data_IF_196112569300
#
_entry.id   IF_196112569300
#
_cell.length_a   1.000
_cell.length_b   1.000
_cell.length_c   1.000
_cell.angle_alpha   90.00
_cell.angle_beta   90.00
_cell.angle_gamma   90.00
#
_symmetry.space_group_name_H-M   'P 1'
#
loop_
_entity.id
_entity.type
_entity.pdbx_description
1 polymer ?
#
# COMPACT_ATOMS: atom_id res chain seq x y z
N UNK A 1 -7.28 -16.84 7.20
CA UNK A 1 -6.08 -16.16 8.05
C UNK A 1 -5.16 -16.35 7.73
N UNK A 2 -4.66 -14.93 7.43
CA UNK A 2 -3.09 -14.93 6.32
C UNK A 2 -1.79 -15.01 7.50
N UNK A 3 -2.07 -15.30 8.60
CA UNK A 3 -1.12 -14.80 9.93
C UNK A 3 -1.31 -16.33 10.63
N UNK A 4 -0.44 -16.59 10.60
CA UNK A 4 -0.20 -18.01 11.74
C UNK A 4 0.21 -17.50 12.74
N UNK A 5 -0.13 -17.48 14.25
CA UNK A 5 0.13 -16.75 15.41
C UNK A 5 1.32 -17.61 15.75
N UNK A 6 1.60 -18.59 15.40
CA UNK A 6 3.02 -19.29 15.52
C UNK A 6 4.11 -18.97 14.47
N UNK A 7 3.75 -18.40 14.03
CA UNK A 7 4.97 -17.89 12.70
C UNK A 7 4.99 -16.69 12.77
N UNK A 8 3.97 -15.75 12.98
CA UNK A 8 4.00 -14.37 13.08
C UNK A 8 3.45 -13.49 14.33
N UNK A 9 4.35 -13.65 15.94
CA UNK A 9 3.85 -13.63 17.02
C UNK A 9 3.52 -11.69 17.03
N UNK A 10 2.62 -11.61 17.71
CA UNK A 10 1.93 -9.73 17.34
C UNK A 10 3.01 -9.14 18.04
N UNK A 11 4.10 -8.65 17.34
CA UNK A 11 5.00 -7.68 18.04
C UNK A 11 4.65 -6.34 17.58
N UNK A 12 5.36 -5.50 17.80
CA UNK A 12 5.28 -4.29 17.32
C UNK A 12 5.61 -3.85 16.43
N UNK A 13 6.95 -4.12 15.67
CA UNK A 13 7.43 -4.46 14.31
C UNK A 13 6.42 -4.70 13.60
N UNK A 14 5.37 -5.72 13.63
CA UNK A 14 4.44 -6.37 12.39
C UNK A 14 3.69 -5.15 11.91
N UNK A 15 3.59 -3.89 12.69
CA UNK A 15 3.12 -2.70 11.52
C UNK A 15 4.17 -1.86 11.05
N UNK A 16 5.23 -2.00 11.11
CA UNK A 16 6.58 -1.96 10.05
C UNK A 16 6.51 -3.14 9.10
N UNK A 17 6.10 -4.59 9.34
CA UNK A 17 5.87 -5.39 7.88
C UNK A 17 7.18 -6.67 8.11
N UNK A 18 7.23 -6.50 9.35
CA UNK A 18 8.85 -7.58 9.95
C UNK A 18 8.12 -8.89 10.12
N UNK A 19 7.17 -9.44 9.24
CA UNK A 19 6.28 -10.94 8.76
C UNK A 19 7.04 -11.33 7.48
N UNK A 20 7.07 -12.79 7.48
CA UNK A 20 7.75 -13.23 6.17
C UNK A 20 6.11 -13.95 5.72
N UNK A 21 5.99 -13.40 4.55
CA UNK A 21 4.91 -13.74 3.60
C UNK A 21 5.70 -14.26 2.28
N UNK A 22 4.63 -14.81 1.32
CA UNK A 22 4.87 -15.32 0.24
C UNK A 22 3.87 -14.39 -0.69
N UNK A 23 4.77 -14.35 -2.14
CA UNK A 23 4.41 -12.88 -3.12
C UNK A 23 2.63 -13.46 -3.59
N UNK A 24 2.32 -14.50 -3.31
CA UNK A 24 0.57 -15.45 -3.26
C UNK A 24 -0.03 -14.95 -2.29
N UNK A 25 0.75 -14.63 -0.97
CA UNK A 25 -0.60 -14.23 0.06
C UNK A 25 -0.15 -12.65 0.41
N UNK A 26 1.04 -12.21 -0.24
CA UNK A 26 0.52 -11.01 -0.35
C UNK A 26 -0.81 -10.08 -1.75
N UNK A 27 -0.52 -10.64 -2.81
CA UNK A 27 -1.63 -10.41 -3.96
C UNK A 27 -2.78 -10.84 -3.23
N UNK A 28 -3.03 -11.54 -2.81
CA UNK A 28 -4.53 -11.78 -2.07
C UNK A 28 -4.58 -11.08 -0.84
N UNK A 29 -3.38 -10.41 0.09
CA UNK A 29 -3.78 -9.18 0.64
C UNK A 29 -4.70 -7.74 -0.08
N UNK A 30 -3.26 -7.55 -0.88
CA UNK A 30 -3.55 -6.33 -1.56
C UNK A 30 -4.94 -6.74 -2.88
N UNK A 31 -5.87 -7.67 -2.69
CA UNK A 31 -6.51 -8.12 -3.46
C UNK A 31 -7.91 -7.08 -2.81
N UNK A 32 -7.67 -7.41 -1.13
CA UNK A 32 -8.81 -7.14 -0.44
C UNK A 32 -8.65 -5.90 -0.51
N UNK A 33 -7.91 -4.79 -0.97
CA UNK A 33 -7.94 -2.98 -1.58
C UNK A 33 -8.40 -3.02 -2.54
N UNK A 34 -7.84 -3.79 -3.69
CA UNK A 34 -8.13 -3.58 -4.89
C UNK A 34 -9.76 -4.22 -5.13
N UNK A 35 -10.23 -4.96 -4.19
CA UNK A 35 -11.18 -5.17 -4.92
C UNK A 35 -12.40 -4.38 -4.11
N UNK A 36 -12.58 -3.46 -2.62
CA UNK A 36 -12.92 -2.59 -1.71
C UNK A 36 -13.30 -3.46 -0.59
N UNK A 37 -12.77 -4.40 -0.26
CA UNK A 37 -12.69 -4.64 0.99
C UNK A 37 -13.36 -6.81 1.15
N UNK A 38 -12.99 -7.18 -0.07
CA UNK A 38 -13.83 -8.63 0.01
C UNK A 38 -11.99 -9.78 0.15
N UNK A 39 -12.60 -10.51 0.91
CA UNK A 39 -11.20 -11.45 0.53
C UNK A 39 -11.77 -12.98 -0.04
N UNK A 40 -10.97 -12.49 -1.28
CA UNK A 40 -11.48 -13.57 -2.21
C UNK A 40 -10.12 -14.75 -2.68
N UNK A 41 -10.87 -16.26 -2.63
CA UNK A 41 -9.70 -16.94 -2.70
C UNK A 41 -9.42 -17.17 -3.92
N UNK A 42 -7.92 -17.20 -4.00
CA UNK A 42 -7.33 -16.85 -5.78
C UNK A 42 -7.01 -18.56 -5.93
N UNK A 43 -7.14 -18.84 -7.07
CA UNK A 43 -6.72 -20.13 -7.84
C UNK A 43 -6.00 -20.23 -9.04
N UNK A 44 -4.92 -21.39 -9.35
CA UNK A 44 -4.40 -21.45 -10.85
C UNK A 44 -5.14 -22.62 -11.83
N UNK A 45 -6.21 -23.46 -11.11
CA UNK A 45 -6.86 -24.47 -11.77
C UNK A 45 -8.20 -24.05 -12.10
N UNK A 46 -8.59 -23.55 -13.08
CA UNK A 46 -9.48 -23.40 -13.85
C UNK A 46 -10.58 -24.65 -13.81
N UNK A 47 -10.03 -25.71 -14.69
CA UNK A 47 -10.61 -26.99 -14.95
C UNK A 47 -9.83 -27.73 -14.93
N UNK A 48 -9.97 -28.46 -14.66
CA UNK A 48 -9.35 -30.11 -14.63
C UNK A 48 -10.63 -31.11 -15.98
N UNK A 49 -9.45 -32.12 -17.05
CA UNK A 49 -10.71 -32.32 -18.03
C UNK A 49 -9.99 -34.01 -17.99
N UNK A 50 -10.62 -35.18 -18.28
CA UNK A 50 -9.65 -36.38 -18.87
C UNK A 50 -9.86 -36.03 -19.88
N UNK A 51 -9.22 -37.28 -21.02
CA UNK A 51 -8.77 -37.97 -22.22
C UNK A 51 -9.91 -37.58 -23.36
N UNK A 52 -10.95 -37.72 -22.97
CA UNK A 52 -12.55 -37.45 -23.07
C UNK A 52 -12.98 -36.64 -23.09
N UNK A 53 -12.79 -35.56 -22.65
CA UNK A 53 -13.26 -34.20 -22.51
C UNK A 53 -14.15 -34.07 -21.20
N UNK A 54 -14.67 -35.17 -20.58
CA UNK A 54 -15.59 -34.68 -19.88
C UNK A 54 -14.81 -34.06 -18.05
N UNK A 55 -15.23 -33.29 -17.66
CA UNK A 55 -15.15 -32.02 -16.67
C UNK A 55 -14.98 -33.34 -15.96
N UNK A 56 -13.90 -33.14 -14.86
CA UNK A 56 -13.45 -34.04 -13.28
C UNK A 56 -13.22 -32.88 -12.51
N UNK A 57 -13.24 -31.85 -12.49
CA UNK A 57 -13.17 -30.85 -11.52
C UNK A 57 -13.44 -29.46 -12.39
N UNK A 58 -13.67 -28.13 -11.63
CA UNK A 58 -14.62 -27.18 -12.00
C UNK A 58 -13.93 -26.10 -10.76
N UNK A 59 -13.18 -24.68 -11.09
CA UNK A 59 -13.21 -23.90 -9.68
C UNK A 59 -14.77 -23.25 -9.65
N UNK A 60 -15.09 -23.25 -8.55
CA UNK A 60 -15.94 -22.16 -8.44
C UNK A 60 -15.77 -21.09 -7.77
N UNK A 61 -15.35 -20.19 -8.66
CA UNK A 61 -14.54 -19.01 -7.65
C UNK A 61 -15.63 -18.06 -6.94
N UNK A 62 -15.27 -17.50 -5.76
CA UNK A 62 -16.14 -16.31 -4.86
C UNK A 62 -15.64 -15.24 -5.36
N UNK A 63 -16.32 -14.31 -5.74
CA UNK A 63 -16.07 -12.55 -6.20
C UNK A 63 -16.56 -11.79 -5.34
N UNK A 64 -15.99 -10.42 -5.16
CA UNK A 64 -16.33 -9.66 -4.50
C UNK A 64 -17.60 -9.09 -4.75
N UNK A 65 -18.55 -8.22 -3.63
CA UNK A 65 -19.87 -8.42 -3.99
C UNK A 65 -20.45 -9.31 -2.91
N UNK A 66 -20.03 -10.58 -2.86
CA UNK A 66 -20.54 -11.29 -1.96
C UNK A 66 -20.16 -11.10 -0.32
N UNK A 67 -21.24 -10.17 0.54
CA UNK A 67 -20.79 -10.06 1.31
C UNK A 67 -20.48 -10.80 2.72
N UNK A 68 -20.80 -12.32 2.49
CA UNK A 68 -20.37 -13.35 3.44
C UNK A 68 -18.42 -12.64 3.17
N UNK A 69 -17.84 -12.72 2.28
CA UNK A 69 -16.46 -12.30 1.85
C UNK A 69 -15.31 -11.39 2.39
N UNK A 70 -16.44 -9.81 2.70
CA UNK A 70 -15.97 -8.28 3.24
C UNK A 70 -15.60 -9.38 4.71
N UNK A 71 -14.14 -8.65 4.94
CA UNK A 71 -12.97 -8.26 5.98
C UNK A 71 -12.75 -7.38 6.61
N UNK A 72 -12.89 -6.00 5.84
CA UNK A 72 -12.65 -4.79 5.85
C UNK A 72 -13.87 -4.34 5.32
N UNK A 73 -14.20 -3.01 6.34
CA UNK A 73 -15.24 -1.86 5.52
C UNK A 73 -15.01 -1.26 4.63
N UNK A 74 -15.98 -0.62 3.67
CA UNK A 74 -15.54 -0.32 2.86
C UNK A 74 -15.33 0.98 2.35
N UNK A 75 -15.17 1.82 3.82
CA UNK A 75 -14.65 3.27 4.08
C UNK A 75 -13.22 2.90 4.18
N UNK A 76 -12.97 1.73 5.28
CA UNK A 76 -11.57 1.62 5.62
C UNK A 76 -10.93 1.38 4.06
N UNK A 77 -11.97 0.01 3.18
CA UNK A 77 -11.24 0.18 1.80
C UNK A 77 -10.85 1.69 1.16
N UNK A 78 -11.29 2.11 1.08
CA UNK A 78 -11.88 3.16 0.10
C UNK A 78 -10.18 3.90 0.78
N UNK A 79 -10.78 4.85 2.10
CA UNK A 79 -9.58 5.58 2.26
C UNK A 79 -7.72 4.73 2.83
N UNK A 80 -7.67 3.25 2.76
CA UNK A 80 -6.44 2.97 2.33
C UNK A 80 -5.99 2.58 1.05
N UNK A 81 -6.87 3.06 0.13
CA UNK A 81 -7.19 3.00 -1.28
C UNK A 81 -6.37 4.28 -2.05
N UNK A 82 -7.21 5.59 -1.51
CA UNK A 82 -6.97 6.82 -1.77
C UNK A 82 -5.41 6.98 -0.90
N UNK A 83 -5.02 6.10 0.53
CA UNK A 83 -3.11 6.60 1.03
C UNK A 83 -2.33 5.82 -0.22
N UNK A 84 -3.02 4.13 -0.72
CA UNK A 84 -1.55 3.94 -1.66
C UNK A 84 -1.69 4.43 -2.90
N UNK A 85 -2.65 5.16 -2.98
CA UNK A 85 -2.88 6.22 -4.60
C UNK A 85 -1.77 7.20 -4.45
N UNK A 86 -1.86 8.07 -3.36
CA UNK A 86 -0.66 8.86 -3.31
C UNK A 86 0.75 8.54 -2.88
N UNK A 87 0.69 7.17 -2.94
CA UNK A 87 2.50 6.65 -2.95
C UNK A 87 2.78 6.68 -4.13
N UNK A 88 1.68 6.19 -4.77
CA UNK A 88 1.90 6.16 -6.62
C UNK A 88 2.21 7.55 -7.26
N UNK A 89 1.46 8.49 -6.89
CA UNK A 89 1.45 9.91 -6.96
C UNK A 89 2.34 10.75 -6.63
N UNK A 90 2.80 10.93 -5.45
CA UNK A 90 3.67 11.74 -4.58
C UNK A 90 4.78 11.17 -3.98
N UNK A 91 4.44 9.84 -3.41
CA UNK A 91 5.00 8.75 -2.38
C UNK A 91 6.39 8.18 -3.61
N UNK A 92 6.58 7.33 -2.74
CA UNK A 92 8.28 6.34 -2.98
C UNK A 92 7.75 5.49 -4.31
N UNK A 93 6.84 5.47 -4.84
CA UNK A 93 6.38 5.21 -6.19
C UNK A 93 5.79 5.90 -7.32
N UNK A 94 6.35 7.14 -7.16
CA UNK A 94 5.73 8.39 -7.82
C UNK A 94 5.91 8.12 -9.40
N UNK A 95 7.49 7.32 -9.18
CA UNK A 95 7.30 6.45 -10.66
C UNK A 95 6.61 5.96 -12.04
N UNK A 96 5.61 5.46 -11.27
CA UNK A 96 4.46 4.83 -11.67
C UNK A 96 3.64 5.71 -12.37
N UNK A 97 3.73 7.07 -12.09
CA UNK A 97 3.39 8.50 -13.35
C UNK A 97 3.07 7.88 -14.45
N UNK A 98 4.41 7.48 -14.92
CA UNK A 98 4.80 7.67 -15.90
C UNK A 98 3.65 6.98 -16.95
N UNK A 99 2.62 5.49 -15.98
CA UNK A 99 1.55 5.13 -16.58
C UNK A 99 0.76 6.08 -17.02
N UNK A 100 0.52 6.91 -16.65
CA UNK A 100 -0.34 8.13 -17.36
C UNK A 100 -1.82 7.72 -16.36
N UNK A 101 -1.93 7.15 -15.22
CA UNK A 101 -3.36 6.54 -14.78
C UNK A 101 -3.56 6.96 -13.68
N UNK A 102 -4.67 7.44 -12.96
CA UNK A 102 -4.98 7.64 -11.68
C UNK A 102 -5.86 6.80 -10.85
N UNK A 103 -5.68 5.80 -10.90
CA UNK A 103 -6.61 4.58 -10.54
C UNK A 103 -4.97 3.50 -10.15
N UNK A 104 -4.24 3.92 -10.16
CA UNK A 104 -3.05 3.19 -9.91
C UNK A 104 -2.80 3.28 -7.77
N UNK A 105 -2.88 2.23 -7.27
CA UNK A 105 -2.36 2.18 -5.75
C UNK A 105 -1.32 0.89 -5.40
N UNK A 106 -0.59 1.39 -4.43
CA UNK A 106 0.26 0.48 -4.08
C UNK A 106 1.71 0.97 -2.76
N UNK A 107 1.93 0.17 -2.47
CA UNK A 107 3.66 0.64 -1.39
C UNK A 107 4.75 -0.33 -2.07
N UNK A 108 5.70 0.44 -1.95
CA UNK A 108 7.22 -0.10 -1.89
C UNK A 108 7.29 -1.15 -0.33
N UNK A 109 8.61 -1.68 -0.29
CA UNK A 109 8.86 -2.95 1.34
C UNK A 109 10.77 -2.89 0.50
N UNK A 110 10.73 -2.42 1.76
CA UNK A 110 12.43 -2.74 1.85
C UNK A 110 12.85 -3.14 3.01
N UNK A 111 13.49 -4.71 3.21
CA UNK A 111 14.34 -5.18 4.64
C UNK A 111 15.74 -4.02 4.88
N UNK A 112 15.83 -4.15 5.94
CA UNK A 112 17.28 -3.98 6.12
C UNK A 112 18.13 -4.44 5.88
N UNK A 113 19.14 -3.66 5.68
CA UNK A 113 20.52 -4.16 4.63
C UNK A 113 20.36 -4.53 3.42
N UNK A 114 18.79 -3.97 2.71
CA UNK A 114 18.52 -4.32 1.21
C UNK A 114 18.71 -5.64 0.95
N UNK A 115 18.15 -6.67 1.55
CA UNK A 115 17.64 -8.32 1.38
C UNK A 115 16.69 -8.48 0.41
N UNK A 116 15.43 -7.90 0.67
CA UNK A 116 14.17 -8.12 0.22
C UNK A 116 14.21 -6.49 -0.49
N UNK A 117 13.68 -6.52 -1.85
CA UNK A 117 12.86 -5.18 -2.35
C UNK A 117 11.79 -5.64 -2.80
N UNK A 118 10.31 -4.92 -2.47
CA UNK A 118 9.59 -5.27 -2.81
C UNK A 118 8.38 -3.97 -4.01
N UNK A 119 7.69 -4.18 -4.41
CA UNK A 119 6.39 -3.71 -4.51
C UNK A 119 5.05 -4.15 -4.83
N UNK A 120 3.98 -3.79 -4.05
CA UNK A 120 2.75 -4.48 -4.09
C UNK A 120 1.94 -3.49 -4.46
N UNK A 121 1.24 -3.28 -5.62
CA UNK A 121 0.35 -2.47 -6.05
C UNK A 121 -0.66 -3.00 -6.97
N UNK A 122 -2.21 -2.25 -7.00
CA UNK A 122 -3.06 -2.92 -7.89
C UNK A 122 -3.71 -1.91 -8.78
N UNK A 123 -4.31 -2.04 -10.27
CA UNK A 123 -5.93 -1.26 -9.91
C UNK A 123 -6.85 -2.20 -9.72
N UNK A 124 -8.03 -1.39 -9.82
CA UNK A 124 -9.06 -2.05 -9.16
C UNK A 124 -9.32 -3.84 -10.22
N UNK A 125 -8.93 -3.97 -11.09
CA UNK A 125 -9.54 -5.32 -11.73
C UNK A 125 -7.92 -6.22 -11.51
N UNK A 126 -7.08 -5.79 -11.12
CA UNK A 126 -5.43 -6.36 -11.48
C UNK A 126 -4.51 -5.91 -10.17
N UNK A 127 -3.97 -6.93 -9.40
CA UNK A 127 -3.26 -6.85 -8.77
C UNK A 127 -1.64 -7.40 -9.15
N UNK A 128 -0.44 -6.34 -8.95
CA UNK A 128 0.50 -7.09 -9.14
C UNK A 128 1.69 -6.82 -8.27
N UNK A 129 2.09 -8.25 -8.23
CA UNK A 129 3.78 -8.10 -6.78
C UNK A 129 4.82 -8.30 -7.27
N UNK A 130 5.62 -7.59 -7.27
CA UNK A 130 7.02 -7.53 -7.68
C UNK A 130 7.88 -7.79 -6.03
N UNK A 131 8.84 -8.84 -6.31
CA UNK A 131 9.57 -8.75 -4.86
C UNK A 131 11.01 -9.02 -5.86
N UNK A 132 11.94 -8.64 -5.91
CA UNK A 132 13.50 -8.93 -6.09
C UNK A 132 13.82 -9.46 -4.76
N UNK A 133 15.01 -10.49 -4.94
CA UNK A 133 15.69 -10.93 -3.36
C UNK A 133 16.46 -12.18 -4.16
N UNK A 134 17.33 -12.71 -3.06
CA UNK A 134 18.12 -13.88 -3.64
C UNK A 134 17.63 -15.54 -2.74
N UNK A 135 16.99 -16.55 -2.98
CA UNK A 135 16.28 -17.66 -2.29
C UNK A 135 17.50 -18.21 -1.10
N UNK A 136 18.33 -17.64 -0.97
CA UNK A 136 19.77 -17.57 0.21
C UNK A 136 19.85 -16.39 0.52
N UNK A 137 19.49 -15.72 2.03
CA UNK A 137 19.10 -14.08 2.20
C UNK A 137 20.52 -13.43 1.74
N UNK A 138 20.77 -12.36 1.02
CA UNK A 138 21.90 -12.03 0.99
C UNK A 138 21.56 -10.50 0.37
N UNK A 139 22.45 -9.01 0.74
CA UNK A 139 22.30 -7.99 0.15
C UNK A 139 22.39 -7.59 -1.22
N UNK A 140 21.30 -7.24 -1.56
CA UNK A 140 21.02 -6.63 -3.32
C UNK A 140 22.37 -5.70 -3.15
N UNK A 141 22.67 -4.84 -2.47
CA UNK A 141 23.58 -4.14 -2.61
C UNK A 141 23.24 -2.83 -2.16
N UNK A 142 24.05 -2.06 -1.68
CA UNK A 142 23.57 -0.26 -1.16
C UNK A 142 22.68 0.31 -2.00
N UNK A 143 21.68 0.62 -1.05
CA UNK A 143 20.24 1.34 -1.81
C UNK A 143 19.68 0.82 -2.70
N UNK A 144 19.68 -0.50 -2.76
CA UNK A 144 18.19 -1.19 -3.70
C UNK A 144 17.27 -1.48 -2.96
N UNK A 145 16.39 -0.45 -3.29
CA UNK A 145 15.36 -0.29 -2.57
C UNK A 145 14.05 -0.75 -3.35
N UNK A 146 12.76 -0.99 -2.43
CA UNK A 146 11.76 -1.50 -3.50
C UNK A 146 11.02 -1.06 -4.76
N UNK A 147 11.39 0.62 -4.43
CA UNK A 147 11.18 1.97 -5.23
C UNK A 147 11.88 2.15 -6.48
N UNK A 148 13.00 1.35 -6.63
CA UNK A 148 14.44 1.32 -7.44
C UNK A 148 14.57 -0.01 -8.35
N UNK A 149 13.93 -1.33 -7.50
CA UNK A 149 14.55 -2.49 -8.10
C UNK A 149 13.13 -3.27 -8.64
N UNK A 150 11.98 -3.28 -7.45
CA UNK A 150 11.34 -3.83 -7.87
C UNK A 150 10.29 -3.04 -8.49
N UNK A 151 9.49 -1.94 -8.48
CA UNK A 151 8.86 -0.85 -8.97
C UNK A 151 9.01 -1.02 -10.42
N UNK A 152 9.94 -0.95 -10.58
CA UNK A 152 10.12 -0.79 -12.57
C UNK A 152 9.96 -1.78 -13.01
N UNK A 153 10.00 -2.96 -12.41
CA UNK A 153 9.76 -4.51 -12.75
C UNK A 153 8.18 -4.64 -12.60
N UNK A 154 7.20 -4.05 -11.47
CA UNK A 154 5.44 -3.85 -11.50
C UNK A 154 5.15 -2.77 -12.86
N UNK A 155 6.06 -2.06 -13.14
CA UNK A 155 5.32 -0.69 -14.01
C UNK A 155 5.65 -1.45 -15.37
N UNK A 156 6.90 -1.97 -15.90
CA UNK A 156 6.94 -3.10 -17.04
C UNK A 156 5.83 -4.15 -17.36
N UNK A 157 5.22 -4.45 -16.25
CA UNK A 157 4.12 -5.66 -16.20
C UNK A 157 2.98 -4.69 -16.48
N UNK A 158 2.60 -3.69 -15.34
CA UNK A 158 1.33 -3.18 -15.75
C UNK A 158 1.34 -2.42 -16.91
N UNK A 159 2.02 -2.11 -17.21
CA UNK A 159 2.24 -0.89 -18.89
C UNK A 159 1.37 -1.90 -19.96
N UNK A 160 2.20 -3.13 -19.65
CA UNK A 160 1.29 -4.17 -20.90
C UNK A 160 0.67 -4.90 -20.42
N UNK A 161 -0.28 -5.32 -19.47
CA UNK A 161 -1.50 -5.44 -18.65
C UNK A 161 -2.40 -4.80 -18.97
N UNK A 162 -2.50 -3.54 -18.65
CA UNK A 162 -3.78 -2.41 -18.44
C UNK A 162 -3.23 -1.85 -20.12
N UNK A 163 -3.17 -2.19 -21.03
CA UNK A 163 -2.78 -1.12 -22.24
C UNK A 163 -4.52 -0.91 -22.86
N UNK A 164 -5.45 -1.85 -22.72
CA UNK A 164 -6.96 -1.44 -23.64
C UNK A 164 -7.28 -2.03 -22.21
N UNK A 165 -7.16 -1.78 -20.96
CA UNK A 165 -8.23 -1.54 -19.59
C UNK A 165 -8.34 -0.29 -19.22
N UNK A 166 -9.81 0.02 -19.33
CA UNK A 166 -10.15 1.42 -18.72
C UNK A 166 -10.13 2.12 -17.68
N UNK A 167 -9.57 3.11 -17.12
CA UNK A 167 -9.08 3.34 -15.47
C UNK A 167 -10.91 3.50 -14.92
N UNK A 168 -10.83 2.57 -13.77
CA UNK A 168 -11.97 2.80 -12.92
C UNK A 168 -11.66 3.39 -11.18
N UNK A 169 -11.98 4.56 -11.45
CA UNK A 169 -11.85 5.50 -10.05
C UNK A 169 -13.00 4.71 -9.24
N UNK A 170 -12.67 4.84 -7.74
CA UNK A 170 -13.35 4.17 -6.91
C UNK A 170 -14.59 5.30 -6.76
N UNK A 171 -15.75 5.06 -6.23
CA UNK A 171 -17.30 5.92 -5.94
C UNK A 171 -16.74 6.17 -4.31
N UNK A 172 -17.01 7.32 -3.86
CA UNK A 172 -16.54 7.48 -2.36
C UNK A 172 -17.89 7.14 -1.69
N UNK A 173 -17.24 5.86 -0.63
CA UNK A 173 -18.89 5.32 -0.03
C UNK A 173 -19.70 6.38 0.86
N UNK A 174 -20.68 6.11 1.27
CA UNK A 174 -21.27 6.95 2.03
C UNK A 174 -20.69 6.99 3.53
N UNK A 175 -20.76 7.92 4.61
CA UNK A 175 -19.69 8.46 6.10
C UNK A 175 -18.53 8.79 5.86
N UNK A 176 -17.92 8.61 4.39
CA UNK A 176 -16.86 9.48 4.08
C UNK A 176 -16.76 10.70 3.74
N UNK A 177 -15.96 11.91 4.28
CA UNK A 177 -15.85 13.25 3.88
C UNK A 177 -14.54 13.61 3.33
N UNK A 178 -14.50 14.24 2.41
CA UNK A 178 -13.36 14.92 2.25
C UNK A 178 -13.03 16.34 3.00
N UNK A 179 -11.78 16.57 3.55
CA UNK A 179 -11.13 17.45 4.30
C UNK A 179 -10.18 18.24 3.64
N UNK A 180 -10.20 19.62 3.06
CA UNK A 180 -9.12 20.33 2.82
C UNK A 180 -8.38 20.21 3.79
N UNK A 181 -7.42 20.06 3.52
CA UNK A 181 -5.57 20.25 4.71
C UNK A 181 -4.61 21.07 3.84
N UNK A 182 -4.12 21.98 5.09
CA UNK A 182 -3.28 22.87 4.45
C UNK A 182 -4.24 24.48 4.91
N UNK A 183 -3.33 25.72 4.66
CA UNK A 183 -3.89 26.85 5.78
C UNK A 183 -5.42 26.88 4.32
N UNK A 184 -6.44 27.24 5.12
CA UNK A 184 -7.66 28.04 4.38
C UNK A 184 -7.50 29.49 4.53
N UNK A 185 -7.87 30.64 3.94
CA UNK A 185 -7.65 30.69 2.21
C UNK A 185 -6.12 29.83 2.14
N UNK A 186 -6.18 29.60 0.64
CA UNK A 186 -4.58 29.22 0.21
C UNK A 186 -3.74 30.16 0.45
N UNK A 187 -2.58 30.31 0.79
CA UNK A 187 -1.90 31.47 1.19
C UNK A 187 -0.77 31.36 0.09
N UNK A 188 -0.59 31.96 -0.73
CA UNK A 188 0.06 32.22 -1.82
C UNK A 188 1.47 32.09 -1.70
N UNK A 189 2.42 31.40 -2.52
CA UNK A 189 3.58 30.47 -2.86
C UNK A 189 3.75 29.43 -1.94
N UNK A 190 2.44 28.78 -0.96
CA UNK A 190 2.89 27.51 -0.26
C UNK A 190 2.16 26.98 -1.59
N UNK A 191 2.08 25.00 -0.92
CA UNK A 191 1.95 24.38 -2.21
C UNK A 191 0.74 24.34 -1.47
N UNK A 192 -0.03 23.69 -2.34
CA UNK A 192 -1.62 23.19 -2.24
C UNK A 192 -1.35 21.83 -1.85
N UNK A 193 -1.99 21.80 -0.49
CA UNK A 193 -1.85 20.05 -0.09
C UNK A 193 -3.21 18.98 -0.82
N UNK A 194 -3.20 18.07 -1.18
CA UNK A 194 -4.23 17.50 -1.47
C UNK A 194 -5.31 17.30 -0.32
N UNK A 195 -6.95 17.44 -1.10
CA UNK A 195 -7.71 17.17 0.33
C UNK A 195 -7.69 15.75 0.17
N UNK A 196 -8.00 14.90 1.87
CA UNK A 196 -7.74 14.17 2.57
C UNK A 196 -8.87 13.47 2.82
N UNK A 197 -8.96 12.10 2.92
CA UNK A 197 -10.15 11.10 3.23
C UNK A 197 -10.54 11.34 4.13
N UNK A 198 -11.10 11.39 5.67
CA UNK A 198 -11.84 10.67 6.50
C UNK A 198 -13.13 10.03 6.53
N UNK A 199 -13.54 9.71 7.92
CA UNK A 199 -14.96 8.96 8.35
C UNK A 199 -15.79 10.07 8.94
N UNK A 200 -16.78 10.43 8.35
CA UNK A 200 -17.28 11.77 8.81
C UNK A 200 -17.03 11.67 10.48
N UNK A 201 -17.31 10.95 11.35
CA UNK A 201 -17.21 10.95 12.83
C UNK A 201 -15.76 10.77 13.54
N UNK A 202 -14.65 11.06 12.48
CA UNK A 202 -13.53 10.82 12.86
C UNK A 202 -12.44 11.85 12.52
N UNK A 203 -13.03 13.45 11.74
CA UNK A 203 -12.37 14.22 11.05
C UNK A 203 -11.57 15.57 12.29
N UNK A 204 -10.36 15.02 12.01
CA UNK A 204 -9.45 15.97 12.89
C UNK A 204 -10.32 17.42 13.41
N UNK A 205 -9.55 17.64 14.47
CA UNK A 205 -9.81 19.36 14.94
C UNK A 205 -8.81 20.06 13.87
N UNK A 206 -9.61 21.42 13.04
CA UNK A 206 -8.81 22.28 12.65
C UNK A 206 -7.35 22.38 12.67
N UNK A 207 -7.04 22.50 13.91
CA UNK A 207 -5.55 22.65 14.10
C UNK A 207 -4.78 21.60 14.24
N UNK A 208 -5.15 20.61 13.98
CA UNK A 208 -3.92 19.47 13.03
C UNK A 208 -4.00 19.21 12.00
N UNK A 209 -5.22 20.15 11.26
CA UNK A 209 -5.34 19.74 9.50
C UNK A 209 -4.26 21.00 8.58
N UNK A 210 -3.80 21.81 9.92
CA UNK A 210 -2.72 22.56 9.39
C UNK A 210 -1.54 21.95 9.17
N UNK A 211 -1.00 22.42 8.09
CA UNK A 211 0.58 22.59 8.22
C UNK A 211 1.80 22.66 9.38
N UNK A 212 2.22 22.33 9.70
CA UNK A 212 3.34 22.42 11.15
C UNK A 212 3.88 23.70 10.69
N UNK A 213 4.07 24.86 11.53
CA UNK A 213 5.03 25.68 10.96
C UNK A 213 6.16 25.51 10.85
N UNK A 214 6.93 26.27 9.55
CA UNK A 214 8.26 25.91 9.11
C UNK A 214 9.04 25.31 10.64
N UNK A 215 9.39 24.24 10.28
CA UNK A 215 10.55 24.29 11.40
C UNK A 215 11.63 25.40 11.59
N UNK A 216 11.28 26.57 12.34
CA UNK A 216 12.15 27.62 12.29
C UNK A 216 13.90 27.06 12.69
N UNK A 217 14.44 27.81 11.91
CA UNK A 217 15.94 27.91 11.48
C UNK A 217 16.80 27.03 12.46
N UNK A 218 17.78 26.33 12.48
CA UNK A 218 18.34 25.42 12.96
C UNK A 218 19.24 26.69 13.88
N UNK A 219 18.97 27.25 14.74
CA UNK A 219 19.30 28.35 15.73
C UNK A 219 19.34 28.13 17.22
N UNK A 220 19.44 27.49 17.91
CA UNK A 220 20.27 27.17 19.56
C UNK A 220 18.65 26.07 19.55
N UNK A 221 19.98 24.81 19.49
CA UNK A 221 19.91 23.64 20.45
C UNK A 221 20.13 24.07 21.90
N UNK A 222 19.02 23.82 23.00
CA UNK A 222 19.38 23.78 24.21
C UNK A 222 20.51 22.94 24.83
N UNK A 223 21.68 23.43 25.42
CA UNK A 223 22.75 22.91 25.48
C UNK A 223 22.47 22.03 26.45
N UNK A 224 22.31 20.45 26.18
CA UNK A 224 22.61 19.57 26.59
C UNK A 224 23.71 19.65 28.04
N UNK A 225 23.01 19.81 29.06
CA UNK A 225 24.50 20.05 31.01
C UNK A 225 24.40 18.76 31.13
N UNK A 226 25.92 18.25 30.42
CA UNK A 226 26.07 17.45 31.35
C UNK A 226 26.10 17.08 32.16
N UNK A 227 25.61 15.40 33.02
CA UNK A 227 25.76 15.51 34.78
C UNK A 227 27.01 15.57 34.80
N UNK A 228 26.97 15.95 36.00
CA UNK A 228 29.02 16.40 36.63
C UNK A 228 29.23 15.13 37.45
N UNK A 229 30.70 14.73 36.58
CA UNK A 229 31.25 13.61 37.48
C UNK A 229 31.47 13.47 38.91
N UNK A 230 30.90 12.08 39.42
CA UNK A 230 31.20 11.91 40.78
C UNK A 230 32.33 12.32 41.16
N UNK A 231 32.83 12.94 42.08
CA UNK A 231 34.40 13.18 42.52
C UNK A 231 34.55 11.82 43.56
N UNK A 232 35.16 11.12 43.51
CA UNK A 232 36.32 10.24 44.17
C UNK A 232 37.56 9.87 43.46
#
# INVERSE_FOLDING_TARGET
MFFEREKHPPYLTMALGAGSVTAWQMARAYGVFANGGYLVQPYFIHKIVDDRGNVLALAEPRRAGDETLRVIDERNAFVMDSMMQDVTRYGTAARAGKLGRTDLAGKTGTTNEFVDAWFAGYQPTLVGIAWVGFDQPKSLGKNQTGGLVALPVWIGYMEKALRDVPEMPRDMPPGVVVVPTGPYPPVPGQPRLAPEFFYREAVPPAEVLQPAPPASAPGSAPAFEQPAKPNG
#
